data_IF_540953023657
#
_entry.id   IF_540953023657
#
_cell.length_a   1.000
_cell.length_b   1.000
_cell.length_c   1.000
_cell.angle_alpha   90.00
_cell.angle_beta   90.00
_cell.angle_gamma   90.00
#
_symmetry.space_group_name_H-M   'P 1'
#
loop_
_entity.id
_entity.type
_entity.pdbx_description
1 polymer ?
#
# COMPACT_ATOMS: atom_id res chain seq x y z
N UNK A 1 9.86 -8.59 2.17
CA UNK A 1 8.24 -8.11 2.22
C UNK A 1 7.51 -8.05 0.56
N UNK A 2 6.42 -8.78 0.65
CA UNK A 2 5.82 -8.02 -0.99
C UNK A 2 4.46 -7.72 -0.53
N UNK A 3 4.37 -6.38 -0.70
CA UNK A 3 2.97 -5.61 -0.44
C UNK A 3 2.02 -5.88 -1.83
N UNK A 4 1.19 -6.72 -1.43
CA UNK A 4 0.22 -7.13 -2.62
C UNK A 4 -1.18 -7.10 -2.09
N UNK A 5 -1.13 -6.14 -1.27
CA UNK A 5 -2.95 -5.83 -1.25
C UNK A 5 -3.02 -4.33 -1.62
N UNK A 6 -3.85 -4.70 -2.78
CA UNK A 6 -4.73 -3.79 -3.36
C UNK A 6 -5.76 -4.11 -3.42
N UNK A 7 -6.89 -2.67 -3.66
CA UNK A 7 -8.01 -2.27 -3.70
C UNK A 7 -8.92 -1.19 -4.36
N UNK A 8 -10.14 -1.49 -4.95
CA UNK A 8 -10.31 -0.59 -6.07
C UNK A 8 -12.13 -0.52 -6.20
N UNK A 9 -12.61 0.29 -6.33
CA UNK A 9 -14.04 0.49 -6.49
C UNK A 9 -14.08 0.81 -8.08
N UNK A 10 -15.16 0.15 -8.88
CA UNK A 10 -15.40 0.58 -10.44
C UNK A 10 -16.61 0.98 -10.53
N UNK A 11 -16.53 2.35 -9.88
CA UNK A 11 -17.39 3.79 -10.47
C UNK A 11 -17.16 4.96 -11.01
N UNK A 12 -17.90 5.30 -11.73
CA UNK A 12 -17.54 6.59 -12.45
C UNK A 12 -17.06 7.53 -11.22
N UNK A 13 -16.33 8.35 -11.76
CA UNK A 13 -15.33 9.33 -10.85
C UNK A 13 -16.11 10.20 -10.19
N UNK A 14 -16.96 11.19 -10.81
CA UNK A 14 -18.16 11.74 -10.42
C UNK A 14 -18.60 11.11 -9.39
N UNK A 15 -19.16 10.24 -9.19
CA UNK A 15 -20.26 9.22 -8.48
C UNK A 15 -19.26 8.51 -7.25
N UNK A 16 -17.93 8.35 -7.17
CA UNK A 16 -17.17 7.79 -6.48
C UNK A 16 -17.15 8.68 -4.69
N UNK A 17 -17.93 8.38 -4.07
CA UNK A 17 -17.64 8.29 -1.96
C UNK A 17 -16.37 9.00 -2.15
N UNK A 18 -16.09 9.88 -1.43
CA UNK A 18 -14.67 10.39 -0.86
C UNK A 18 -14.28 9.87 -0.01
N UNK A 19 -15.07 9.04 0.97
CA UNK A 19 -14.73 7.80 1.69
C UNK A 19 -14.37 6.15 1.16
N UNK A 20 -14.82 6.28 0.52
CA UNK A 20 -14.10 4.86 -0.58
C UNK A 20 -13.05 5.38 -1.20
N UNK A 21 -12.62 6.74 -1.90
CA UNK A 21 -11.15 6.78 -2.26
C UNK A 21 -10.54 7.01 -1.09
N UNK A 22 -11.06 7.73 -0.33
CA UNK A 22 -10.14 7.33 1.16
C UNK A 22 -9.68 6.10 1.74
N UNK A 23 -10.63 4.95 1.55
CA UNK A 23 -10.50 3.58 1.81
C UNK A 23 -9.24 3.10 0.87
N UNK A 24 -9.49 3.34 -0.38
CA UNK A 24 -8.33 3.29 -1.35
C UNK A 24 -6.74 3.83 -1.09
N UNK A 25 -6.64 4.44 -0.96
CA UNK A 25 -5.57 5.28 -0.40
C UNK A 25 -4.91 4.72 0.58
N UNK A 26 -6.20 4.57 2.01
CA UNK A 26 -5.40 4.24 3.15
C UNK A 26 -4.72 2.61 2.62
N UNK A 27 -5.34 1.81 2.08
CA UNK A 27 -4.69 0.39 1.49
C UNK A 27 -3.39 0.06 0.58
N UNK A 28 -3.88 1.23 0.14
CA UNK A 28 -2.92 0.97 -1.47
C UNK A 28 -1.84 1.67 -1.11
N UNK A 29 -1.73 2.82 -0.31
CA UNK A 29 -0.77 3.73 -0.53
C UNK A 29 -0.22 3.59 1.51
N UNK A 30 -1.06 4.31 1.83
CA UNK A 30 -0.55 4.21 3.16
C UNK A 30 0.06 3.17 4.46
N UNK A 31 -0.73 1.99 4.18
CA UNK A 31 -0.69 0.92 4.93
C UNK A 31 0.54 0.37 4.42
N UNK A 32 0.51 0.54 2.66
CA UNK A 32 2.03 -0.02 2.01
C UNK A 32 2.97 0.27 2.67
N UNK A 33 2.99 1.79 2.92
CA UNK A 33 4.14 2.56 3.66
C UNK A 33 4.43 1.73 4.75
N UNK A 34 3.66 2.33 5.39
CA UNK A 34 4.12 1.51 6.87
C UNK A 34 4.47 0.48 7.07
N UNK A 35 3.94 -1.02 6.40
CA UNK A 35 4.46 -2.14 6.56
C UNK A 35 5.63 -1.67 5.88
N UNK A 36 6.48 -1.18 4.54
CA UNK A 36 7.21 -1.36 4.23
C UNK A 36 8.74 -0.75 4.91
N UNK A 37 7.97 0.62 5.81
CA UNK A 37 9.02 0.92 7.03
C UNK A 37 8.89 0.10 7.89
N UNK A 38 7.96 -0.74 8.28
CA UNK A 38 8.54 -1.65 9.67
C UNK A 38 9.53 -2.64 9.14
N UNK A 39 9.24 -3.07 7.53
CA UNK A 39 10.23 -4.15 7.40
C UNK A 39 11.82 -3.27 7.25
N UNK A 40 11.46 -2.40 6.52
CA UNK A 40 12.54 -1.74 6.21
C UNK A 40 13.84 -1.55 7.40
N UNK A 41 13.19 -1.21 8.50
CA UNK A 41 14.15 -0.89 9.73
C UNK A 41 14.88 -2.28 10.10
N UNK A 42 13.80 -3.59 9.98
CA UNK A 42 14.53 -4.81 10.37
C UNK A 42 15.68 -5.08 9.12
N UNK A 43 15.12 -4.97 7.73
CA UNK A 43 16.16 -5.35 7.03
C UNK A 43 17.55 -4.56 6.99
N UNK A 44 17.13 -3.25 7.18
CA UNK A 44 18.92 -2.44 7.81
C UNK A 44 19.36 -2.77 8.77
N UNK A 45 18.67 -3.73 9.68
CA UNK A 45 19.99 -4.09 10.91
C UNK A 45 20.27 -5.39 10.39
N UNK A 46 19.85 -5.72 9.93
CA UNK A 46 20.40 -7.60 8.67
C UNK A 46 21.30 -7.27 7.56
N UNK A 47 21.38 -6.05 7.13
CA UNK A 47 22.34 -5.67 6.12
C UNK A 47 21.85 -6.26 4.73
N UNK A 48 20.56 -6.59 4.59
CA UNK A 48 20.41 -7.03 3.38
C UNK A 48 18.57 -7.50 3.69
N UNK A 49 17.95 -7.49 2.42
CA UNK A 49 16.15 -7.46 2.14
C UNK A 49 15.93 -6.55 1.05
N UNK A 50 14.63 -7.40 0.67
CA UNK A 50 13.88 -6.53 -0.40
C UNK A 50 12.46 -6.44 -0.06
N UNK A 51 12.44 -5.31 -0.48
CA UNK A 51 10.40 -4.58 -0.85
C UNK A 51 10.00 -5.10 -1.88
N UNK A 52 9.10 -5.84 -2.06
CA UNK A 52 8.07 -5.94 -3.67
C UNK A 52 6.99 -5.69 -3.22
N UNK A 53 6.89 -4.33 -4.45
CA UNK A 53 5.33 -3.36 -4.47
C UNK A 53 4.21 -4.19 -5.47
N UNK A 54 3.60 -4.38 -5.33
CA UNK A 54 2.34 -5.17 -6.96
C UNK A 54 1.65 -3.57 -7.22
N UNK A 55 2.18 -3.03 -7.86
CA UNK A 55 1.22 -2.20 -8.48
C UNK A 55 1.04 -2.04 -10.39
N UNK A 56 -0.09 -1.69 -10.59
CA UNK A 56 -0.83 -1.66 -11.73
C UNK A 56 -0.83 0.08 -12.53
#
# INVERSE_FOLDING_TARGET
LVNNAGIGTPVAAEDEPVAEFARVVDVNLTSLFALSQLAGRQMIAQGHGSIINIAS
#
